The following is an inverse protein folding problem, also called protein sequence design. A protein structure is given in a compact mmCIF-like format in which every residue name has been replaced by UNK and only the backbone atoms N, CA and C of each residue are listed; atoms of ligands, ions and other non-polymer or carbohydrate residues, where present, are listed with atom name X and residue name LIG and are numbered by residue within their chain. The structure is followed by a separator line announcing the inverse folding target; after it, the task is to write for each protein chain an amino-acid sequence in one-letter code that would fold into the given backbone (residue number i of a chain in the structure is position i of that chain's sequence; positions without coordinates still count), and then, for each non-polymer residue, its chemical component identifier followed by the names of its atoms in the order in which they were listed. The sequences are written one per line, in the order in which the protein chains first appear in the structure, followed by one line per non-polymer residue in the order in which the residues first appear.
data_IF_341293800083
#
_entry.id   IF_341293800083
#
_cell.length_a   1.000
_cell.length_b   1.000
_cell.length_c   1.000
_cell.angle_alpha   90.00
_cell.angle_beta   90.00
_cell.angle_gamma   90.00
#
_symmetry.space_group_name_H-M   'P 1'
#
loop_
_entity.id
_entity.type
_entity.pdbx_description
1 polymer ?
#
# COMPACT_ATOMS: atom_id res chain seq x y z
N UNK A 1 -15.53 -11.42 11.71
CA UNK A 1 -14.76 -10.94 10.75
C UNK A 1 -13.73 -10.41 11.47
N UNK A 2 -11.78 -11.09 11.29
CA UNK A 2 -11.01 -9.99 12.06
C UNK A 2 -10.72 -8.22 12.34
N UNK A 3 -10.16 -8.07 12.73
CA UNK A 3 -9.99 -6.20 12.58
C UNK A 3 -9.44 -6.19 11.57
N UNK A 4 -8.30 -7.23 11.28
CA UNK A 4 -7.26 -7.01 10.12
C UNK A 4 -7.83 -7.03 8.51
N UNK A 5 -9.39 -8.21 8.71
CA UNK A 5 -10.35 -8.29 7.69
C UNK A 5 -10.63 -6.92 7.47
N UNK A 6 -11.74 -6.14 8.33
CA UNK A 6 -12.28 -5.15 8.22
C UNK A 6 -11.58 -3.78 7.73
N UNK A 7 -9.88 -4.29 7.96
CA UNK A 7 -9.28 -2.42 7.97
C UNK A 7 -9.27 -2.89 5.83
N UNK A 8 -8.77 -4.24 5.87
CA UNK A 8 -8.21 -4.59 4.51
C UNK A 8 -9.01 -4.04 3.22
N UNK A 9 -10.53 -4.63 3.60
CA UNK A 9 -12.09 -4.25 3.23
C UNK A 9 -11.85 -2.53 3.01
N UNK A 10 -12.22 -1.67 4.08
CA UNK A 10 -12.28 -0.41 4.12
C UNK A 10 -11.08 0.28 3.04
N UNK A 11 -10.06 -0.44 2.95
CA UNK A 11 -9.05 0.30 1.81
C UNK A 11 -9.28 -0.14 0.58
N UNK A 12 -9.85 -1.40 0.38
CA UNK A 12 -9.92 -1.59 -1.00
C UNK A 12 -11.57 -1.33 -1.21
N UNK A 13 -12.51 -1.15 -0.54
CA UNK A 13 -13.78 -0.53 -0.99
C UNK A 13 -13.63 0.68 -0.99
N UNK A 14 -12.98 2.15 -0.50
CA UNK A 14 -12.46 3.36 -0.24
C UNK A 14 -11.10 3.42 -0.63
N UNK A 15 -10.39 3.44 -1.84
CA UNK A 15 -8.75 3.37 -1.89
C UNK A 15 -8.85 5.13 -1.87
N UNK A 16 -9.21 5.50 -2.45
CA UNK A 16 -8.95 7.29 -3.07
C UNK A 16 -9.85 7.47 -1.72
N UNK A 17 -10.18 7.75 -0.87
CA UNK A 17 -10.60 7.97 0.25
C UNK A 17 -9.28 7.81 1.47
N UNK A 18 -9.37 6.72 1.45
CA UNK A 18 -7.60 6.00 2.18
C UNK A 18 -6.68 6.76 2.07
N UNK A 19 -6.51 6.80 0.76
CA UNK A 19 -5.38 7.98 0.06
C UNK A 19 -5.28 8.92 0.88
N UNK A 20 -6.50 10.00 0.76
CA UNK A 20 -6.97 11.47 0.84
C UNK A 20 -6.86 11.55 2.25
N UNK A 21 -6.89 10.57 3.34
CA UNK A 21 -7.11 10.17 4.72
C UNK A 21 -5.77 10.33 5.12
N UNK A 22 -4.70 9.08 4.56
CA UNK A 22 -3.60 9.11 5.30
C UNK A 22 -2.50 10.09 4.61
N UNK A 23 -2.48 10.61 3.40
CA UNK A 23 -1.35 11.12 2.32
C UNK A 23 -2.07 11.79 1.37
N UNK A 24 -2.86 13.35 2.21
CA UNK A 24 -3.57 14.24 1.21
C UNK A 24 -2.42 14.84 0.93
N UNK A 25 -1.25 15.40 0.89
CA UNK A 25 -0.97 15.83 0.00
C UNK A 25 -0.03 15.29 -1.69
N UNK A 26 0.12 13.84 -1.10
CA UNK A 26 0.08 12.72 -2.00
C UNK A 26 -1.15 12.98 -2.97
N UNK A 27 -2.41 12.76 -2.30
CA UNK A 27 -3.63 13.02 -3.06
C UNK A 27 -4.14 13.97 -3.22
N UNK A 28 -3.66 14.77 -3.42
CA UNK A 28 -3.97 16.17 -4.32
C UNK A 28 -3.55 16.15 -5.41
N UNK A 29 -2.27 15.33 -5.54
CA UNK A 29 -1.66 15.79 -6.90
C UNK A 29 -2.20 14.34 -7.98
N UNK A 30 -3.16 13.75 -7.48
CA UNK A 30 -3.55 12.66 -8.23
C UNK A 30 -4.57 12.63 -9.58
N UNK A 31 -5.12 13.60 -9.30
CA UNK A 31 -6.00 14.39 -10.76
C UNK A 31 -6.92 13.06 -10.56
N UNK A 32 -8.37 13.35 -10.89
CA UNK A 32 -9.42 12.23 -11.49
C UNK A 32 -9.50 11.51 -12.14
N UNK A 33 -8.40 11.37 -13.05
CA UNK A 33 -7.99 10.33 -14.63
C UNK A 33 -7.38 9.36 -13.75
N UNK A 34 -7.19 9.11 -12.90
CA UNK A 34 -5.72 8.05 -11.98
C UNK A 34 -6.44 6.72 -11.78
N UNK A 35 -5.85 6.18 -12.42
CA UNK A 35 -6.03 4.20 -12.12
C UNK A 35 -5.68 3.98 -10.81
N UNK A 36 -6.73 3.42 -9.44
CA UNK A 36 -5.88 3.04 -8.15
C UNK A 36 -6.54 1.37 -8.96
N UNK A 37 -5.68 0.66 -9.01
CA UNK A 37 -5.33 -1.13 -8.85
C UNK A 37 -4.90 -1.90 -7.61
N UNK A 38 -6.11 -2.23 -7.08
CA UNK A 38 -5.07 -3.44 -6.10
C UNK A 38 -4.24 -4.14 -6.37
N UNK A 39 -2.94 -4.51 -5.74
CA UNK A 39 -2.63 -5.45 -6.32
C UNK A 39 -2.90 -6.98 -5.29
N UNK A 40 -3.12 -8.47 -5.75
CA UNK A 40 -3.32 -9.08 -5.38
C UNK A 40 -1.72 -9.62 -4.41
N UNK A 41 -2.07 -10.40 -3.41
CA UNK A 41 -0.84 -10.46 -1.88
C UNK A 41 -0.38 -11.97 -2.95
N UNK A 42 -1.17 -12.96 -3.75
CA UNK A 42 -0.60 -14.14 -4.22
C UNK A 42 0.29 -13.79 -5.35
N UNK A 43 0.03 -12.75 -6.07
CA UNK A 43 0.82 -12.35 -7.53
C UNK A 43 2.28 -12.05 -6.45
N UNK A 44 1.75 -11.07 -5.49
CA UNK A 44 3.43 -10.52 -5.20
C UNK A 44 4.19 -11.67 -3.98
N UNK A 45 3.56 -12.87 -3.48
CA UNK A 45 4.38 -14.09 -3.07
C UNK A 45 4.85 -14.80 -4.11
N UNK A 46 4.23 -15.13 -5.27
CA UNK A 46 5.07 -15.76 -6.89
C UNK A 46 5.86 -15.21 -7.08
N UNK A 47 6.46 -13.63 -6.84
CA UNK A 47 7.22 -12.96 -7.71
C UNK A 47 8.33 -12.43 -6.63
N UNK A 48 8.03 -12.37 -5.41
CA UNK A 48 9.06 -11.24 -4.24
C UNK A 48 9.70 -13.30 -3.35
N UNK A 49 8.97 -14.52 -3.65
CA UNK A 49 9.46 -16.12 -3.28
C UNK A 49 9.59 -15.86 -1.53
N UNK A 50 10.43 -16.40 -0.74
CA UNK A 50 10.55 -16.48 0.20
C UNK A 50 10.79 -15.18 0.73
N UNK A 51 11.18 -13.52 0.19
CA UNK A 51 11.12 -12.56 0.95
C UNK A 51 9.77 -11.98 1.23
N UNK A 52 8.45 -13.02 0.95
CA UNK A 52 7.23 -12.32 1.07
C UNK A 52 7.13 -11.98 2.48
N UNK A 53 6.78 -10.94 2.32
CA UNK A 53 6.56 -9.83 4.21
C UNK A 53 4.90 -9.83 4.02
N UNK A 54 4.00 -10.20 4.72
CA UNK A 54 2.62 -10.07 4.65
C UNK A 54 2.45 -8.77 4.53
N UNK A 55 1.99 -7.87 3.73
CA UNK A 55 1.08 -6.97 3.70
C UNK A 55 -0.08 -6.91 3.81
N UNK A 56 -0.94 -5.84 4.23
CA UNK A 56 -2.67 -5.37 3.76
C UNK A 56 -2.93 -5.48 2.64
N UNK A 57 -2.59 -4.42 2.67
CA UNK A 57 -3.20 -3.57 1.03
C UNK A 57 -2.12 -2.71 0.12
N UNK A 58 -1.58 -3.41 -0.61
CA UNK A 58 -1.10 -2.51 -1.92
C UNK A 58 -1.54 -1.86 -2.89
N UNK A 59 -1.60 -0.34 -2.96
CA UNK A 59 -2.18 0.09 -4.10
C UNK A 59 -1.31 0.60 -5.05
N UNK A 60 -1.44 -0.01 -6.39
CA UNK A 60 -1.21 0.71 -7.64
C UNK A 60 -1.76 1.66 -8.18
N UNK A 61 -1.22 2.86 -8.25
CA UNK A 61 -1.64 3.98 -9.23
C UNK A 61 -0.79 4.17 -10.43
N UNK A 62 -2.05 4.54 -11.38
CA UNK A 62 -1.45 4.75 -13.06
C UNK A 62 -1.61 6.05 -13.67
N UNK A 63 -1.49 6.84 -14.60
CA UNK A 63 -2.12 7.40 -15.38
C UNK A 63 -2.45 6.78 -16.80
N UNK A 64 -3.40 7.35 -17.40
CA UNK A 64 -3.79 6.52 -18.83
C UNK A 64 -2.79 6.75 -19.71
N UNK A 65 -1.89 8.07 -19.62
CA UNK A 65 -1.34 8.46 -20.35
C UNK A 65 0.39 8.69 -20.30
N UNK A 66 0.64 7.47 -19.26
CA UNK A 66 2.11 7.30 -18.94
C UNK A 66 3.15 8.72 -18.39
N UNK A 67 2.41 9.66 -18.55
CA UNK A 67 3.32 10.86 -18.36
C UNK A 67 3.55 11.08 -17.02
N UNK A 68 3.47 10.10 -15.83
CA UNK A 68 3.76 10.07 -14.32
C UNK A 68 3.82 8.66 -14.54
N UNK A 69 5.16 8.64 -13.52
CA UNK A 69 5.74 7.03 -12.96
C UNK A 69 4.35 6.93 -12.48
N UNK A 70 4.37 5.12 -12.00
CA UNK A 70 3.91 4.37 -11.38
C UNK A 70 3.34 4.94 -10.04
N UNK A 71 2.81 5.09 -8.93
CA UNK A 71 3.01 5.52 -7.69
C UNK A 71 2.16 4.12 -6.78
N UNK A 72 3.09 3.86 -6.19
CA UNK A 72 2.55 2.28 -4.99
C UNK A 72 2.59 2.96 -3.62
N UNK A 73 0.92 2.36 -3.10
CA UNK A 73 0.42 2.77 -1.87
C UNK A 73 0.88 1.47 -1.04
N UNK A 74 1.23 2.10 0.07
CA UNK A 74 1.77 0.39 0.80
C UNK A 74 1.08 0.71 2.30
N UNK A 75 -0.26 -0.27 2.70
CA UNK A 75 -1.26 0.23 3.60
C UNK A 75 -0.57 -0.94 4.73
N UNK A 76 -0.02 -0.50 5.93
CA UNK A 76 0.17 -1.77 6.91
C UNK A 76 -0.85 -1.39 7.75
N UNK A 77 -1.53 -2.51 8.40
CA UNK A 77 -2.57 -2.41 9.77
C UNK A 77 -1.32 -2.82 11.23
N UNK A 78 -0.88 -2.20 12.49
CA UNK A 78 -0.69 -2.57 13.17
C UNK A 78 -1.40 -2.36 14.66
N UNK A 79 -1.65 -3.61 15.32
CA UNK A 79 -2.67 -3.79 16.28
C UNK A 79 -1.89 -3.64 17.31
N UNK A 80 -0.22 -3.77 17.50
CA UNK A 80 0.19 -4.01 18.66
C UNK A 80 1.58 -2.90 18.17
N UNK A 81 1.89 -2.02 18.79
CA UNK A 81 3.05 -0.60 17.97
C UNK A 81 4.45 -1.53 18.50
N UNK A 82 4.31 -2.35 19.99
CA UNK A 82 5.96 -3.06 20.09
C UNK A 82 6.39 -3.76 18.98
N UNK A 83 5.30 -4.38 17.93
CA UNK A 83 6.17 -5.68 17.14
C UNK A 83 6.45 -4.79 15.90
N UNK A 84 6.37 -3.46 15.60
CA UNK A 84 6.63 -3.06 14.53
C UNK A 84 7.64 -3.15 13.76
N UNK A 85 8.14 -2.85 12.72
CA UNK A 85 9.83 -3.08 12.29
C UNK A 85 9.64 -1.95 10.61
N UNK A 86 10.00 -1.16 10.94
CA UNK A 86 10.52 -0.09 9.92
C UNK A 86 11.73 -0.57 8.95
N UNK A 87 12.40 -1.49 9.47
CA UNK A 87 13.16 -2.20 8.53
C UNK A 87 12.44 -3.22 7.67
N UNK A 88 11.19 -3.85 8.15
CA UNK A 88 10.69 -4.83 7.80
C UNK A 88 10.22 -3.86 6.09
N UNK A 89 9.02 -3.00 6.62
CA UNK A 89 8.91 -1.97 5.88
C UNK A 89 9.36 -1.31 4.67
N UNK A 90 10.77 -0.82 4.85
CA UNK A 90 11.42 -0.23 4.10
C UNK A 90 11.99 -1.63 2.91
N UNK A 91 12.18 -2.68 3.48
CA UNK A 91 12.59 -3.74 2.99
C UNK A 91 11.93 -4.07 1.82
N UNK A 92 10.75 -4.14 2.45
CA UNK A 92 9.17 -4.14 1.56
C UNK A 92 9.06 -3.29 0.38
N UNK A 93 9.55 -1.95 0.72
CA UNK A 93 9.04 -1.04 -0.40
C UNK A 93 9.91 -1.03 -1.59
N UNK A 94 11.53 -1.33 -1.51
CA UNK A 94 12.43 -1.35 -2.44
C UNK A 94 12.04 -2.90 -2.92
N UNK A 95 12.17 -3.74 -2.14
CA UNK A 95 11.00 -5.08 -2.88
C UNK A 95 9.93 -4.78 -4.52
N UNK A 96 9.15 -4.00 -3.67
CA UNK A 96 8.17 -3.62 -4.68
C UNK A 96 8.33 -2.82 -5.68
N UNK A 97 9.44 -1.45 -4.94
CA UNK A 97 9.50 -0.75 -6.06
C UNK A 97 10.32 -1.64 -7.06
N UNK A 98 11.55 -2.47 -6.96
CA UNK A 98 11.97 -3.24 -8.17
C UNK A 98 10.88 -3.97 -8.79
N UNK A 99 10.32 -4.27 -8.31
CA UNK A 99 8.89 -5.62 -8.83
C UNK A 99 8.27 -4.65 -9.93
N UNK A 100 7.65 -3.62 -9.53
CA UNK A 100 7.20 -2.74 -10.64
C UNK A 100 7.73 -1.71 -11.22
N UNK A 101 9.15 -1.35 -11.04
CA UNK A 101 9.96 -0.34 -12.30
C UNK A 101 9.67 0.74 -11.70
N UNK A 102 9.18 1.13 -10.47
CA UNK A 102 8.78 2.36 -9.67
C UNK A 102 10.05 2.73 -8.48
N UNK A 103 10.40 4.10 -8.65
CA UNK A 103 10.91 4.99 -7.74
C UNK A 103 10.04 5.40 -6.40
N UNK A 104 8.63 5.69 -6.67
CA UNK A 104 7.57 6.16 -6.36
C UNK A 104 6.44 5.12 -4.88
N UNK A 105 7.29 5.06 -3.66
CA UNK A 105 6.61 4.21 -2.58
C UNK A 105 6.12 5.08 -1.63
N UNK A 106 5.00 5.21 -1.19
CA UNK A 106 4.20 5.98 -0.12
C UNK A 106 3.90 4.49 0.74
N UNK A 107 4.55 4.18 2.08
CA UNK A 107 4.21 3.54 2.89
C UNK A 107 3.17 4.50 3.96
N UNK A 108 2.45 3.37 4.40
CA UNK A 108 1.26 4.25 5.23
C UNK A 108 1.38 2.97 5.86
N UNK A 109 1.70 3.31 7.32
CA UNK A 109 0.95 2.48 8.40
C UNK A 109 0.48 2.95 9.53
N UNK A 110 -1.12 2.12 9.69
CA UNK A 110 -1.73 2.73 11.15
C UNK A 110 -2.04 1.69 11.76
N UNK A 111 -1.75 2.47 12.97
CA UNK A 111 -1.43 1.66 14.58
C UNK A 111 -2.62 1.75 14.92
N UNK A 112 -3.64 0.80 15.29
CA UNK A 112 -4.67 0.43 16.00
C UNK A 112 -4.39 0.42 17.61
N UNK A 113 -5.77 0.39 18.04
CA UNK A 113 -5.50 0.18 19.82
C UNK A 113 -6.32 -0.88 19.94
N UNK A 114 -6.62 -1.84 20.92
CA UNK A 114 -7.45 -2.43 21.31
C UNK A 114 -8.35 -1.56 22.27
N UNK A 115 -9.92 -1.62 22.39
CA UNK A 115 -10.04 -0.59 23.18
C UNK A 115 -10.98 -1.28 24.42
#
# INVERSE_FOLDING_TARGET
MSHDQNFKNLILDYPRQAIEFAAASEAARLGDDVRILPLREEQLKERLGERFRELDVPLLLEWPDGHRQALLFVFEEETEPGRFSIHRLIHYCVDIAELYQTERVVPVVIFLHPG
#
